data_IF_533494064093
#
_entry.id   IF_533494064093
#
_cell.length_a   1.000
_cell.length_b   1.000
_cell.length_c   1.000
_cell.angle_alpha   90.00
_cell.angle_beta   90.00
_cell.angle_gamma   90.00
#
_symmetry.space_group_name_H-M   'P 1'
#
loop_
_entity.id
_entity.type
_entity.pdbx_description
1 polymer ?
#
# COMPACT_ATOMS: atom_id res chain seq x y z
N UNK A 1 -8.13 -20.67 -6.84
CA UNK A 1 -7.61 -20.71 -8.18
C UNK A 1 -7.75 -22.21 -8.54
N UNK A 2 -8.22 -23.03 -7.90
CA UNK A 2 -8.82 -24.75 -8.51
C UNK A 2 -10.13 -24.90 -9.28
N UNK A 3 -10.77 -23.64 -8.57
CA UNK A 3 -12.24 -23.95 -9.20
C UNK A 3 -12.67 -23.88 -10.52
N UNK A 4 -11.89 -22.75 -11.46
CA UNK A 4 -11.67 -22.55 -12.67
C UNK A 4 -11.13 -23.62 -13.61
N UNK A 5 -10.43 -24.09 -13.40
CA UNK A 5 -9.86 -25.26 -13.96
C UNK A 5 -10.78 -26.48 -14.18
N UNK A 6 -11.53 -26.60 -13.64
CA UNK A 6 -12.88 -27.65 -13.75
C UNK A 6 -14.33 -27.18 -14.81
N UNK A 7 -14.33 -25.80 -15.01
CA UNK A 7 -16.06 -25.55 -15.65
C UNK A 7 -15.53 -25.61 -17.40
N UNK A 8 -16.47 -26.54 -18.00
CA UNK A 8 -16.69 -27.13 -19.28
C UNK A 8 -17.01 -26.11 -20.10
N UNK A 9 -17.60 -25.13 -19.90
CA UNK A 9 -18.10 -24.28 -20.50
C UNK A 9 -17.51 -22.34 -20.94
N UNK A 10 -18.00 -22.02 -21.91
CA UNK A 10 -17.65 -20.48 -21.73
C UNK A 10 -18.60 -20.09 -20.71
N UNK A 11 -19.83 -20.31 -20.38
CA UNK A 11 -20.96 -19.73 -20.07
C UNK A 11 -20.75 -19.57 -18.72
N UNK A 12 -20.13 -20.78 -17.83
CA UNK A 12 -19.67 -21.47 -16.34
C UNK A 12 -18.31 -20.71 -16.39
N UNK A 13 -17.48 -20.47 -17.27
CA UNK A 13 -16.30 -19.61 -16.90
C UNK A 13 -16.21 -18.08 -16.51
N UNK A 14 -17.72 -18.00 -17.63
CA UNK A 14 -18.11 -16.60 -17.46
C UNK A 14 -18.86 -16.15 -16.26
N UNK A 15 -19.72 -16.94 -15.66
CA UNK A 15 -20.50 -16.92 -14.32
C UNK A 15 -19.29 -16.90 -13.20
N UNK A 16 -18.86 -17.81 -13.45
CA UNK A 16 -17.73 -17.93 -12.18
C UNK A 16 -16.74 -16.57 -12.10
N UNK A 17 -16.54 -15.89 -13.12
CA UNK A 17 -15.53 -14.97 -13.13
C UNK A 17 -16.39 -13.76 -13.27
N UNK A 18 -17.59 -13.64 -12.94
CA UNK A 18 -18.43 -12.65 -12.59
C UNK A 18 -19.13 -12.65 -11.14
N UNK A 19 -18.30 -13.85 -10.08
CA UNK A 19 -18.68 -14.15 -8.60
C UNK A 19 -17.26 -13.71 -7.95
N UNK A 20 -16.37 -13.74 -8.96
CA UNK A 20 -14.68 -13.83 -8.64
C UNK A 20 -14.39 -12.40 -8.06
N UNK A 21 -15.07 -11.29 -7.97
CA UNK A 21 -14.54 -10.03 -7.29
C UNK A 21 -15.05 -10.17 -5.78
N UNK A 22 -16.07 -10.90 -5.54
CA UNK A 22 -17.07 -9.97 -4.32
C UNK A 22 -16.15 -11.29 -2.97
N UNK A 23 -15.65 -12.60 -3.16
CA UNK A 23 -14.58 -13.06 -2.20
C UNK A 23 -13.23 -12.56 -2.26
N UNK A 24 -12.75 -11.85 -3.30
CA UNK A 24 -11.15 -11.30 -3.13
C UNK A 24 -11.69 -9.77 -2.68
N UNK A 25 -12.69 -9.10 -2.52
CA UNK A 25 -12.82 -7.37 -1.48
C UNK A 25 -13.17 -8.09 -0.59
N UNK A 26 -13.73 -9.06 0.23
CA UNK A 26 -14.17 -9.35 1.81
C UNK A 26 -12.44 -10.28 2.36
N UNK A 27 -11.24 -10.49 1.42
CA UNK A 27 -10.39 -10.94 1.55
C UNK A 27 -9.69 -9.75 1.86
N UNK A 28 -9.58 -9.11 1.28
CA UNK A 28 -8.74 -7.51 1.61
C UNK A 28 -9.81 -6.76 2.32
N UNK A 29 -10.97 -6.80 2.88
CA UNK A 29 -11.53 -6.16 3.85
C UNK A 29 -10.89 -6.86 4.92
N UNK A 30 -11.00 -8.53 4.91
CA UNK A 30 -10.01 -8.99 6.29
C UNK A 30 -8.95 -8.31 6.68
N UNK A 31 -8.42 -8.23 5.32
CA UNK A 31 -6.84 -7.64 5.74
C UNK A 31 -6.62 -6.46 6.21
N UNK A 32 -7.74 -5.15 6.03
CA UNK A 32 -7.96 -3.84 6.12
C UNK A 32 -8.08 -3.90 7.75
N UNK A 33 -8.97 -5.06 8.10
CA UNK A 33 -9.38 -4.89 9.52
C UNK A 33 -8.24 -5.37 10.41
N UNK A 34 -7.68 -6.35 9.65
CA UNK A 34 -6.33 -6.92 10.76
C UNK A 34 -5.50 -5.62 10.82
N UNK A 35 -5.48 -4.86 9.37
CA UNK A 35 -4.47 -3.66 10.23
C UNK A 35 -4.91 -2.92 11.18
N UNK A 36 -6.14 -2.38 10.96
CA UNK A 36 -7.25 -1.89 12.13
C UNK A 36 -7.48 -1.88 13.28
N UNK A 37 -7.19 -3.14 13.72
CA UNK A 37 -6.86 -4.28 14.75
C UNK A 37 -5.68 -4.03 16.03
N UNK A 38 -4.64 -3.33 15.02
CA UNK A 38 -3.51 -3.46 15.10
C UNK A 38 -3.23 -1.99 16.47
N UNK A 39 -2.63 -2.36 17.38
CA UNK A 39 -2.10 -0.79 17.75
C UNK A 39 -2.10 0.55 16.92
N UNK A 40 -2.43 1.54 17.90
CA UNK A 40 -2.78 2.83 16.71
C UNK A 40 -1.49 3.57 15.93
N UNK A 41 -0.21 3.09 16.32
CA UNK A 41 0.88 3.42 15.73
C UNK A 41 1.15 2.40 14.76
N UNK A 42 1.36 1.48 15.33
CA UNK A 42 0.84 0.54 13.65
C UNK A 42 0.15 0.34 12.53
N UNK A 43 -1.12 0.43 13.03
CA UNK A 43 -2.30 1.09 12.16
C UNK A 43 -2.01 2.06 11.31
N UNK A 44 -1.33 3.53 11.96
CA UNK A 44 -0.97 4.48 11.43
C UNK A 44 -0.22 4.54 10.22
N UNK A 45 1.23 3.59 10.62
CA UNK A 45 1.97 3.42 10.10
C UNK A 45 1.52 2.50 8.65
N UNK A 46 1.01 1.46 8.86
CA UNK A 46 0.33 0.49 7.72
C UNK A 46 -0.58 1.37 6.40
N UNK A 47 -1.29 2.10 7.08
CA UNK A 47 -2.18 3.23 6.22
C UNK A 47 -1.20 4.01 5.47
N UNK A 48 -0.32 4.82 6.45
CA UNK A 48 0.72 5.80 5.31
C UNK A 48 1.57 4.55 4.40
N UNK A 49 1.75 3.73 4.46
CA UNK A 49 2.46 2.28 3.88
C UNK A 49 1.12 2.08 2.49
N UNK A 50 0.42 1.86 2.69
CA UNK A 50 -0.75 1.59 1.63
C UNK A 50 -1.03 3.02 0.92
N UNK A 51 -1.21 3.86 1.27
CA UNK A 51 -1.38 5.59 0.42
C UNK A 51 -0.03 5.51 -0.10
N UNK A 52 1.00 5.47 0.46
CA UNK A 52 2.30 5.87 -0.65
C UNK A 52 2.37 5.01 -1.53
N UNK A 53 1.84 3.55 -1.50
CA UNK A 53 2.02 2.60 -2.97
C UNK A 53 0.97 2.84 -3.40
N UNK A 54 -0.28 3.08 -3.40
CA UNK A 54 -0.96 3.28 -4.27
C UNK A 54 -1.46 4.86 -4.40
N UNK A 55 -0.95 5.34 -4.57
CA UNK A 55 -0.90 7.19 -4.77
C UNK A 55 0.60 7.34 -5.63
N UNK A 56 1.52 6.55 -5.56
CA UNK A 56 2.39 6.88 -6.16
C UNK A 56 2.54 6.25 -7.84
N UNK A 57 3.11 7.52 -9.22
CA UNK A 57 2.92 7.03 -10.13
C UNK A 57 3.78 5.83 -11.04
N UNK A 58 4.79 5.44 -10.06
CA UNK A 58 5.85 4.09 -10.13
C UNK A 58 5.89 3.54 -8.96
N UNK A 59 6.48 2.28 -8.99
CA UNK A 59 6.77 1.70 -7.82
C UNK A 59 7.97 2.85 -7.24
N UNK A 60 7.92 2.69 -5.48
CA UNK A 60 9.18 3.36 -5.03
C UNK A 60 9.99 1.89 -4.86
N UNK A 61 10.96 2.66 -4.12
CA UNK A 61 11.71 1.54 -3.37
C UNK A 61 11.59 1.44 -2.15
N UNK A 62 12.60 0.37 -1.25
CA UNK A 62 12.07 0.61 0.26
C UNK A 62 13.09 1.67 0.55
N UNK A 63 13.81 2.18 0.09
CA UNK A 63 14.50 3.53 0.89
C UNK A 63 14.10 4.73 0.64
N UNK A 64 13.10 4.49 -0.84
CA UNK A 64 12.48 6.11 -1.07
C UNK A 64 11.31 6.08 0.07
N UNK A 65 10.65 5.03 0.54
CA UNK A 65 9.22 4.52 0.87
C UNK A 65 9.85 5.20 2.19
N UNK A 66 10.80 4.31 2.95
CA UNK A 66 11.76 4.98 4.22
C UNK A 66 11.68 5.81 4.43
N UNK A 67 12.66 7.04 3.50
CA UNK A 67 12.46 8.20 3.76
C UNK A 67 11.30 9.34 3.39
N UNK A 68 10.64 8.48 2.67
CA UNK A 68 9.48 9.28 2.50
C UNK A 68 8.46 9.44 3.79
N UNK A 69 8.33 8.21 4.52
CA UNK A 69 7.78 7.72 6.02
C UNK A 69 8.27 8.57 7.33
N UNK A 70 9.66 9.03 6.91
CA UNK A 70 10.56 9.50 7.97
C UNK A 70 10.28 10.95 8.58
N UNK A 71 10.05 12.10 7.19
CA UNK A 71 9.82 12.86 6.77
C UNK A 71 8.53 13.76 7.69
N UNK A 72 8.84 14.93 8.19
CA UNK A 72 7.51 15.35 8.93
C UNK A 72 7.42 16.94 8.83
N UNK A 73 6.16 17.37 8.45
CA UNK A 73 6.27 18.76 8.39
C UNK A 73 6.76 19.41 8.88
N UNK A 74 8.31 20.58 8.22
CA UNK A 74 8.61 21.47 9.29
C UNK A 74 9.98 20.97 9.26
N UNK A 75 10.53 19.83 8.70
CA UNK A 75 11.76 19.28 8.91
C UNK A 75 12.48 19.93 7.96
N UNK A 76 14.27 19.79 8.25
CA UNK A 76 14.95 20.49 7.16
C UNK A 76 16.16 19.69 6.76
N UNK A 77 16.05 18.59 7.58
CA UNK A 77 16.69 17.78 6.54
C UNK A 77 16.02 16.05 6.72
N UNK A 78 17.07 15.05 6.68
CA UNK A 78 16.48 13.64 6.93
C UNK A 78 16.92 13.01 8.19
N UNK A 79 16.29 13.54 9.54
CA UNK A 79 15.93 12.11 10.54
C UNK A 79 16.31 10.99 10.07
N UNK A 80 17.72 10.56 10.13
CA UNK A 80 17.99 8.63 10.23
C UNK A 80 17.32 8.20 11.19
N UNK A 81 17.12 8.31 12.22
CA UNK A 81 16.84 7.60 13.76
C UNK A 81 14.80 7.64 13.63
N UNK A 82 14.13 8.83 12.41
CA UNK A 82 13.00 8.36 11.72
C UNK A 82 13.09 7.47 11.00
N UNK A 83 14.02 6.74 10.80
CA UNK A 83 13.90 5.61 9.37
C UNK A 83 13.42 4.08 10.14
N UNK A 84 12.13 3.80 9.27
CA UNK A 84 11.71 2.44 10.13
C UNK A 84 12.57 1.13 9.54
N UNK A 85 12.21 0.09 9.92
CA UNK A 85 12.47 -0.70 9.80
C UNK A 85 11.55 -1.54 8.52
N UNK A 86 12.56 -1.69 7.60
CA UNK A 86 11.66 -2.66 5.93
C UNK A 86 10.98 -3.94 6.34
N UNK A 87 11.36 -4.98 7.16
CA UNK A 87 10.59 -5.79 7.65
C UNK A 87 9.46 -5.40 8.79
N UNK A 88 9.47 -4.27 9.07
CA UNK A 88 8.50 -3.64 9.88
C UNK A 88 7.29 -2.81 9.21
N UNK A 89 7.75 -2.34 7.54
CA UNK A 89 6.90 -1.54 6.87
C UNK A 89 5.73 -2.73 6.38
N UNK A 90 6.59 -4.49 6.24
CA UNK A 90 5.61 -5.49 5.18
C UNK A 90 4.65 -5.92 6.27
N UNK A 91 5.39 -5.86 7.58
CA UNK A 91 4.49 -6.81 9.04
C UNK A 91 3.15 -6.23 8.88
N UNK A 92 2.95 -4.96 9.45
CA UNK A 92 2.28 -3.89 9.74
C UNK A 92 0.98 -3.96 8.60
N UNK A 93 1.43 -4.14 7.55
CA UNK A 93 0.51 -4.26 6.47
C UNK A 93 -0.38 -5.65 6.08
N UNK A 94 -0.05 -6.17 6.93
CA UNK A 94 -1.09 -7.75 7.26
C UNK A 94 -0.97 -8.27 5.34
N UNK A 95 -0.03 -8.46 5.45
CA UNK A 95 0.15 -9.55 4.35
C UNK A 95 -0.56 -8.53 2.32
N UNK A 96 -0.76 -7.33 2.40
CA UNK A 96 -1.13 -6.87 1.52
C UNK A 96 0.24 -5.92 0.76
N UNK A 97 1.10 -5.91 1.34
CA UNK A 97 2.74 -5.28 0.35
C UNK A 97 3.70 -6.42 1.01
N UNK A 98 4.58 -6.36 -0.28
CA UNK A 98 5.68 -7.08 -0.28
C UNK A 98 6.85 -6.50 -0.92
N UNK A 99 8.22 -7.33 -1.01
CA UNK A 99 9.02 -6.47 -1.58
C UNK A 99 9.48 -7.22 -2.55
N UNK A 100 9.77 -6.66 -3.99
CA UNK A 100 10.30 -7.11 -4.90
C UNK A 100 12.12 -7.34 -4.40
N UNK A 101 12.36 -8.73 -4.67
CA UNK A 101 13.92 -9.17 -3.99
C UNK A 101 15.14 -8.78 -4.78
N UNK A 102 14.77 -8.78 -6.21
CA UNK A 102 15.84 -8.17 -7.15
C UNK A 102 15.91 -7.00 -7.88
N UNK A 103 14.10 -6.04 -7.78
CA UNK A 103 14.35 -4.43 -7.50
C UNK A 103 14.23 -3.73 -6.66
N UNK A 104 14.04 -4.53 -5.44
CA UNK A 104 14.01 -3.90 -4.19
C UNK A 104 13.13 -2.84 -3.95
N UNK A 105 11.79 -3.48 -4.43
CA UNK A 105 10.76 -2.12 -4.86
C UNK A 105 9.36 -2.88 -4.34
N UNK A 106 9.14 -1.76 -3.56
CA UNK A 106 7.74 -1.98 -2.67
C UNK A 106 6.29 -1.68 -3.55
N UNK A 107 5.90 -3.31 -3.50
CA UNK A 107 4.34 -3.47 -4.11
C UNK A 107 3.68 -3.56 -3.30
N UNK A 108 2.57 -3.94 -3.85
CA UNK A 108 0.98 -4.48 -3.12
C UNK A 108 1.06 -5.89 -3.66
N UNK A 109 0.90 -6.87 -3.12
CA UNK A 109 0.73 -7.92 -3.62
C UNK A 109 -0.02 -9.52 -4.64
N UNK A 110 -0.84 -8.31 -4.97
CA UNK A 110 -1.52 -8.66 -6.17
C UNK A 110 -1.98 -7.04 -6.98
N UNK A 111 -2.09 -7.43 -8.40
CA UNK A 111 -2.42 -6.22 -9.16
C UNK A 111 -3.88 -5.97 -9.01
N UNK A 112 -4.87 -6.96 -8.39
CA UNK A 112 -6.54 -6.48 -8.09
C UNK A 112 -6.55 -5.92 -6.48
N UNK A 113 -5.53 -5.90 -5.83
CA UNK A 113 -5.72 -4.86 -4.48
C UNK A 113 -5.58 -3.95 -4.64
N UNK A 114 -5.04 -3.25 -6.44
CA UNK A 114 -4.57 -1.90 -6.71
C UNK A 114 -6.26 -1.60 -6.94
N UNK A 115 -6.66 -2.56 -7.82
CA UNK A 115 -8.11 -2.22 -7.66
C UNK A 115 -9.31 -2.15 -7.01
N UNK A 116 -9.06 -2.73 -5.74
CA UNK A 116 -9.92 -2.91 -4.98
C UNK A 116 -9.70 -1.52 -3.56
N UNK A 117 -7.99 -1.03 -3.83
CA UNK A 117 -8.27 0.14 -3.19
C UNK A 117 -8.64 1.46 -3.97
N UNK A 118 -8.58 1.59 -5.33
CA UNK A 118 -8.83 2.76 -6.10
C UNK A 118 -10.61 2.62 -6.18
N UNK A 119 -11.14 1.63 -5.58
CA UNK A 119 -12.71 1.20 -5.38
C UNK A 119 -13.46 1.98 -4.28
N UNK A 120 -12.43 1.96 -2.98
CA UNK A 120 -12.92 2.04 -1.85
C UNK A 120 -12.29 3.36 -1.38
N UNK A 121 -10.69 3.57 -1.94
CA UNK A 121 -10.01 4.76 -1.29
C UNK A 121 -10.64 6.28 -2.01
N UNK A 122 -10.93 6.72 -3.13
CA UNK A 122 -11.69 7.88 -3.51
C UNK A 122 -11.43 8.70 -2.01
N UNK A 123 -11.84 8.64 -1.46
CA UNK A 123 -12.90 9.30 -0.26
C UNK A 123 -10.96 9.67 0.68
N UNK A 124 -10.39 8.39 0.71
CA UNK A 124 -9.21 8.42 1.74
C UNK A 124 -7.74 8.74 0.95
N UNK A 125 -7.57 8.62 -0.61
CA UNK A 125 -6.77 9.06 -1.06
C UNK A 125 -6.90 10.75 -1.41
N UNK A 126 -7.47 11.10 -1.24
CA UNK A 126 -7.32 12.57 -1.13
C UNK A 126 -7.02 13.07 0.05
N UNK A 127 -7.12 13.26 1.30
CA UNK A 127 -6.39 13.26 1.94
C UNK A 127 -4.83 12.95 2.28
N UNK A 128 -4.99 11.47 1.68
CA UNK A 128 -3.08 11.22 1.29
C UNK A 128 -2.78 11.68 0.70
N UNK A 129 -3.05 12.06 -0.43
CA UNK A 129 -2.47 12.87 -1.39
C UNK A 129 -1.84 14.36 -1.21
N UNK A 130 -3.24 15.13 -0.48
CA UNK A 130 -2.59 16.20 0.21
C UNK A 130 -1.37 15.82 1.45
N UNK A 131 -1.13 14.81 1.72
CA UNK A 131 -0.19 14.41 3.05
C UNK A 131 1.32 14.21 2.16
N UNK A 132 1.16 13.48 1.34
CA UNK A 132 2.51 13.52 0.46
C UNK A 132 2.99 13.94 -0.40
N UNK A 133 1.73 15.03 -0.51
CA UNK A 133 2.39 15.92 -1.60
C UNK A 133 3.40 17.31 -0.63
N UNK A 134 2.44 17.28 0.97
CA UNK A 134 3.41 18.33 1.47
C UNK A 134 4.86 17.55 2.07
N UNK A 135 5.17 16.12 1.68
CA UNK A 135 5.78 15.92 2.87
C UNK A 135 6.59 15.53 1.30
N UNK A 136 6.76 15.88 0.20
CA UNK A 136 7.43 16.10 -0.84
C UNK A 136 8.61 17.22 -1.17
N UNK A 137 7.22 18.49 -0.62
CA UNK A 137 7.48 19.07 -0.47
C UNK A 137 8.29 20.06 0.17
N UNK A 138 8.13 19.31 1.48
CA UNK A 138 8.98 19.48 2.83
C UNK A 138 10.45 19.10 2.27
N UNK A 139 10.67 17.50 2.09
CA UNK A 139 11.81 17.16 1.32
C UNK A 139 12.71 17.80 0.47
N UNK A 140 12.28 18.63 -0.52
CA UNK A 140 12.38 19.50 -1.25
C UNK A 140 13.25 20.42 -0.77
N UNK A 141 12.32 21.42 0.30
CA UNK A 141 12.61 22.50 1.18
C UNK A 141 14.25 22.51 2.12
N UNK A 142 14.43 21.17 2.30
CA UNK A 142 16.00 20.80 2.75
C UNK A 142 16.80 21.62 2.87
N UNK A 143 17.08 22.00 3.46
CA UNK A 143 18.70 23.07 3.32
C UNK A 143 19.62 22.74 3.03
N UNK A 144 19.69 21.37 2.88
CA UNK A 144 21.03 20.80 1.23
C UNK A 144 20.41 20.44 0.36
N UNK A 145 21.00 21.40 -0.58
CA UNK A 145 21.75 20.56 -2.27
C UNK A 145 22.63 21.18 -2.03
#
# INVERSE_FOLDING_TARGET
MDSLAKKLTRREVRAALSSLPKELDETYDQAIQRIDSQDEGQTALAHRVLYWISCSLRPLTVAELRHALAVEPGDRDLDEDGLHDPELLVYVCAGLVTVDEESHQVRLVHYTTQDYFKRIGIARLSVATSTIARTCLTYLLFDTF
#
